data_IF_515681087929
#
_entry.id   IF_515681087929
#
_cell.length_a   1.000
_cell.length_b   1.000
_cell.length_c   1.000
_cell.angle_alpha   90.00
_cell.angle_beta   90.00
_cell.angle_gamma   90.00
#
_symmetry.space_group_name_H-M   'P 1'
#
loop_
_entity.id
_entity.type
_entity.pdbx_description
1 polymer ?
#
# COMPACT_ATOMS: atom_id res chain seq x y z
N UNK A 1 -0.69 12.34 18.46
CA UNK A 1 -1.46 13.56 17.72
C UNK A 1 -0.77 13.44 16.14
N UNK A 2 0.28 13.81 15.90
CA UNK A 2 0.73 13.60 14.45
C UNK A 2 0.69 12.78 13.88
N UNK A 3 1.32 11.59 14.55
CA UNK A 3 1.05 10.55 13.43
C UNK A 3 -0.10 9.94 12.78
N UNK A 4 -1.27 10.28 13.70
CA UNK A 4 -2.66 10.62 12.97
C UNK A 4 -2.98 11.18 11.90
N UNK A 5 -2.41 12.20 12.35
CA UNK A 5 -2.42 13.16 10.93
C UNK A 5 -1.91 13.46 9.62
N UNK A 6 -0.32 12.42 10.14
CA UNK A 6 0.51 11.96 8.90
C UNK A 6 -0.22 10.61 8.04
N UNK A 7 -1.03 9.59 8.72
CA UNK A 7 -1.67 8.43 8.67
C UNK A 7 -3.10 9.09 7.68
N UNK A 8 -3.80 9.95 8.14
CA UNK A 8 -4.80 10.55 7.44
C UNK A 8 -4.25 11.16 6.51
N UNK A 9 -3.12 12.11 6.11
CA UNK A 9 -2.77 12.15 4.58
C UNK A 9 -2.29 11.42 3.80
N UNK A 10 -1.70 10.49 4.55
CA UNK A 10 -1.11 9.56 3.07
C UNK A 10 -2.50 8.78 3.07
N UNK A 11 -3.30 8.23 3.81
CA UNK A 11 -4.75 7.70 3.18
C UNK A 11 -5.25 7.74 2.54
N UNK A 12 -5.37 9.32 2.88
CA UNK A 12 -6.39 10.43 2.09
C UNK A 12 -5.98 11.07 0.75
N UNK A 13 -4.72 11.06 0.59
CA UNK A 13 -3.68 11.88 -0.18
C UNK A 13 -3.99 10.01 -1.66
N UNK A 14 -3.60 8.99 -0.65
CA UNK A 14 -4.22 8.02 -1.60
C UNK A 14 -5.66 7.65 -2.19
N UNK A 15 -6.16 7.72 -1.22
CA UNK A 15 -7.76 7.48 -1.69
C UNK A 15 -8.44 8.46 -2.55
N UNK A 16 -7.96 9.73 -2.51
CA UNK A 16 -8.11 10.81 -3.38
C UNK A 16 -7.07 10.94 -4.94
N UNK A 17 -6.36 9.88 -5.15
CA UNK A 17 -5.17 10.04 -5.91
C UNK A 17 -5.86 10.48 -7.39
N UNK A 18 -6.51 9.81 -8.12
CA UNK A 18 -7.20 9.79 -9.15
C UNK A 18 -7.80 11.44 -9.54
N UNK A 19 -8.19 12.27 -8.04
CA UNK A 19 -8.97 13.54 -8.16
C UNK A 19 -7.21 14.70 -7.85
N UNK A 20 -6.41 13.91 -7.23
CA UNK A 20 -5.27 15.33 -6.53
C UNK A 20 -4.30 15.01 -7.80
N UNK A 21 -4.03 13.61 -8.11
CA UNK A 21 -3.44 13.58 -9.51
C UNK A 21 -3.39 14.67 -10.86
N UNK A 22 -2.36 15.61 -11.34
CA UNK A 22 -2.85 16.48 -12.46
C UNK A 22 -3.02 15.53 -13.61
N UNK A 23 -2.26 14.16 -13.75
CA UNK A 23 -1.80 13.18 -14.93
C UNK A 23 -2.31 11.74 -14.79
N UNK A 24 -2.75 10.98 -15.35
CA UNK A 24 -2.62 9.37 -15.32
C UNK A 24 -0.97 9.38 -14.78
N UNK A 25 -0.83 7.92 -14.30
CA UNK A 25 0.12 7.68 -13.81
C UNK A 25 1.13 7.23 -14.78
N UNK A 26 0.54 6.40 -16.53
CA UNK A 26 0.99 5.78 -17.50
C UNK A 26 1.59 7.31 -18.73
N UNK A 27 0.93 8.43 -18.54
CA UNK A 27 1.36 9.50 -19.61
C UNK A 27 2.69 9.87 -19.62
N UNK A 28 3.66 9.42 -20.61
CA UNK A 28 4.42 9.85 -20.52
C UNK A 28 4.80 10.91 -21.59
N UNK A 29 6.17 11.58 -21.43
CA UNK A 29 6.75 12.65 -22.56
C UNK A 29 7.97 12.82 -22.50
N UNK A 30 8.80 12.23 -23.60
CA UNK A 30 10.39 11.76 -23.64
C UNK A 30 10.59 13.06 -24.15
N UNK A 31 9.73 14.29 -24.57
CA UNK A 31 10.65 15.88 -24.69
C UNK A 31 10.92 16.48 -23.00
N UNK A 32 10.27 15.90 -22.68
CA UNK A 32 9.95 16.42 -20.73
C UNK A 32 10.91 15.93 -19.74
N UNK A 33 11.69 14.68 -20.27
CA UNK A 33 12.47 14.10 -19.32
C UNK A 33 13.56 14.52 -18.28
N UNK A 34 13.71 13.98 -16.91
CA UNK A 34 14.05 14.83 -16.05
C UNK A 34 14.24 16.29 -15.58
N UNK A 35 12.77 16.89 -16.13
CA UNK A 35 12.25 18.47 -15.43
C UNK A 35 12.06 18.82 -14.34
N UNK A 36 12.75 19.65 -13.70
CA UNK A 36 12.83 19.69 -12.63
C UNK A 36 11.07 20.62 -11.80
N UNK A 37 11.23 20.41 -10.42
CA UNK A 37 9.99 20.71 -10.03
C UNK A 37 9.22 22.16 -10.94
N UNK A 38 8.17 22.30 -11.12
CA UNK A 38 7.68 23.84 -11.52
C UNK A 38 7.47 24.62 -10.25
N UNK A 39 8.13 25.47 -10.67
CA UNK A 39 7.89 26.75 -9.71
C UNK A 39 6.66 27.57 -9.95
N UNK A 40 6.02 27.21 -8.99
CA UNK A 40 4.59 28.52 -8.59
C UNK A 40 4.58 29.80 -8.28
N UNK A 41 4.68 30.52 -9.35
CA UNK A 41 5.09 32.24 -9.05
C UNK A 41 2.94 32.74 -8.54
N UNK A 42 2.69 33.99 -8.15
CA UNK A 42 1.83 34.02 -8.24
C UNK A 42 2.00 36.08 -9.30
N UNK A 43 0.87 35.68 -9.59
CA UNK A 43 1.03 37.29 -10.65
C UNK A 43 0.10 37.31 -10.95
N UNK A 44 -0.61 38.78 -10.50
CA UNK A 44 -2.12 39.31 -10.94
C UNK A 44 -3.00 38.71 -10.03
N UNK A 45 -2.52 38.38 -8.52
CA UNK A 45 -3.94 37.31 -8.07
C UNK A 45 -3.71 36.44 -8.08
N UNK A 46 -3.24 35.60 -9.49
CA UNK A 46 -3.63 34.12 -9.27
C UNK A 46 -2.16 33.27 -9.70
N UNK A 47 -2.23 32.18 -9.50
CA UNK A 47 -1.82 31.28 -9.29
C UNK A 47 -1.04 30.89 -10.73
N UNK A 48 0.72 31.04 -11.01
CA UNK A 48 0.99 30.40 -12.13
C UNK A 48 1.84 29.48 -12.17
N UNK A 49 2.36 28.94 -13.12
CA UNK A 49 3.19 27.82 -12.85
C UNK A 49 3.96 28.58 -14.46
N UNK A 50 5.64 28.69 -13.78
CA UNK A 50 6.55 29.02 -14.48
C UNK A 50 7.03 27.98 -15.58
N UNK A 51 6.87 27.93 -17.04
CA UNK A 51 7.30 26.97 -16.99
C UNK A 51 9.16 26.85 -17.65
N UNK A 52 9.60 25.77 -17.70
CA UNK A 52 10.84 25.58 -17.97
C UNK A 52 10.90 25.15 -19.42
N UNK A 53 12.14 25.56 -20.29
CA UNK A 53 12.70 25.31 -21.96
C UNK A 53 13.60 24.79 -21.57
N UNK A 54 14.14 23.58 -22.50
CA UNK A 54 15.02 23.35 -22.72
C UNK A 54 16.02 23.95 -23.52
N UNK A 55 17.64 24.05 -23.12
CA UNK A 55 18.78 24.35 -23.63
C UNK A 55 18.57 23.70 -24.86
N UNK A 56 18.81 22.62 -25.01
CA UNK A 56 19.08 21.84 -26.30
C UNK A 56 17.90 20.56 -26.39
N UNK A 57 17.42 20.16 -27.57
CA UNK A 57 16.79 19.06 -27.97
C UNK A 57 17.20 17.54 -27.29
N UNK A 58 18.86 17.59 -27.08
CA UNK A 58 19.16 16.73 -26.64
C UNK A 58 20.10 16.42 -24.86
N UNK A 59 19.99 17.60 -24.83
CA UNK A 59 19.88 17.78 -23.29
C UNK A 59 18.94 17.70 -22.40
N UNK A 60 18.95 17.14 -21.22
CA UNK A 60 18.09 17.29 -19.98
C UNK A 60 18.49 18.44 -19.06
N UNK A 61 19.36 20.01 -19.53
CA UNK A 61 19.36 20.95 -19.31
C UNK A 61 17.97 21.57 -19.60
N UNK A 62 17.62 22.32 -18.52
CA UNK A 62 16.57 23.21 -18.49
C UNK A 62 16.44 24.89 -17.67
N UNK A 63 16.15 25.49 -18.80
CA UNK A 63 16.22 27.06 -18.77
C UNK A 63 15.09 27.45 -17.75
N UNK A 64 14.90 28.56 -16.91
CA UNK A 64 13.88 29.26 -16.14
C UNK A 64 13.26 29.83 -17.41
N UNK A 65 12.49 29.46 -17.79
CA UNK A 65 11.31 30.36 -19.07
C UNK A 65 11.10 32.02 -18.31
N UNK A 66 10.71 32.67 -19.46
CA UNK A 66 9.10 33.82 -18.90
C UNK A 66 8.10 33.54 -19.05
N UNK A 67 7.86 32.13 -19.79
CA UNK A 67 6.19 31.61 -19.92
C UNK A 67 5.88 31.33 -18.53
N UNK A 68 4.61 32.29 -18.51
CA UNK A 68 4.16 31.67 -17.04
C UNK A 68 2.30 31.12 -17.68
N UNK A 69 2.20 30.19 -17.13
CA UNK A 69 0.72 29.79 -17.63
C UNK A 69 -0.06 29.61 -16.20
N UNK A 70 -1.16 29.84 -16.34
CA UNK A 70 -2.67 29.72 -15.11
C UNK A 70 -2.70 28.84 -14.92
N UNK A 71 -2.62 28.69 -13.11
CA UNK A 71 -2.90 27.44 -12.77
C UNK A 71 -4.41 27.66 -12.75
N UNK A 72 -5.30 26.24 -13.26
CA UNK A 72 -6.88 25.88 -12.88
C UNK A 72 -6.68 24.51 -12.36
N UNK A 73 -7.89 25.43 -10.93
CA UNK A 73 -8.12 24.16 -10.56
C UNK A 73 -9.68 23.54 -10.99
N UNK A 74 -9.74 22.22 -10.15
CA UNK A 74 -11.30 21.45 -10.85
C UNK A 74 -11.17 21.72 -12.07
N UNK A 75 -10.03 21.85 -13.20
CA UNK A 75 -10.56 21.53 -14.78
C UNK A 75 -10.55 20.16 -15.02
N UNK A 76 -11.14 20.17 -16.26
CA UNK A 76 -12.04 18.91 -16.68
C UNK A 76 -10.15 18.92 -17.21
N UNK A 77 -10.28 17.14 -17.49
CA UNK A 77 -9.25 16.90 -18.26
C UNK A 77 -9.12 15.39 -18.11
N UNK A 78 -8.44 13.75 -18.03
CA UNK A 78 -8.91 12.52 -18.60
C UNK A 78 -10.37 12.40 -17.53
N UNK A 79 -10.57 11.20 -18.19
CA UNK A 79 -11.96 10.59 -17.47
C UNK A 79 -11.16 9.61 -16.30
N UNK A 80 -10.90 9.53 -15.22
CA UNK A 80 -10.80 8.11 -14.48
C UNK A 80 -11.95 8.30 -13.26
N UNK A 81 -11.63 7.00 -12.90
CA UNK A 81 -12.70 5.93 -11.37
C UNK A 81 -11.63 6.81 -10.26
N UNK A 82 -13.00 7.89 -9.48
CA UNK A 82 -12.73 7.56 -8.30
C UNK A 82 -13.29 6.26 -7.67
N UNK A 83 -12.06 6.04 -6.57
CA UNK A 83 -12.43 4.63 -6.20
C UNK A 83 -12.68 3.32 -7.14
N UNK A 84 -12.39 3.69 -8.23
CA UNK A 84 -12.91 2.64 -9.18
C UNK A 84 -14.07 2.49 -9.67
N UNK A 85 -14.67 3.41 -9.00
CA UNK A 85 -16.27 3.22 -9.40
C UNK A 85 -17.08 4.17 -9.96
N UNK A 86 -16.60 5.80 -9.48
CA UNK A 86 -17.32 6.72 -9.73
C UNK A 86 -16.39 7.63 -10.63
N UNK A 87 -17.23 7.80 -12.02
CA UNK A 87 -16.67 8.10 -13.04
C UNK A 87 -16.66 9.87 -12.84
N UNK A 88 -15.09 10.48 -13.39
CA UNK A 88 -15.14 11.49 -12.92
C UNK A 88 -13.94 11.96 -14.14
N UNK A 89 -14.27 13.71 -14.26
CA UNK A 89 -12.86 13.91 -15.09
C UNK A 89 -12.82 15.30 -14.44
N UNK A 90 -12.78 15.82 -13.21
CA UNK A 90 -12.19 16.84 -12.94
C UNK A 90 -11.31 16.73 -12.12
N UNK A 91 -9.91 17.51 -12.33
CA UNK A 91 -8.81 17.23 -11.56
C UNK A 91 -8.74 18.20 -10.61
N UNK A 92 -7.82 18.21 -9.32
CA UNK A 92 -7.71 19.41 -8.14
C UNK A 92 -7.12 19.95 -9.34
N UNK A 93 -6.05 20.13 -9.60
CA UNK A 93 -4.77 21.03 -10.26
C UNK A 93 -4.60 20.99 -11.81
N UNK A 94 -4.50 21.84 -12.49
CA UNK A 94 -4.15 21.25 -14.03
C UNK A 94 -3.88 22.61 -14.49
N UNK A 95 -3.07 22.77 -15.60
CA UNK A 95 -2.71 24.45 -16.19
C UNK A 95 -3.53 24.55 -17.34
N UNK A 96 -3.82 25.57 -17.22
CA UNK A 96 -4.36 26.04 -18.80
C UNK A 96 -3.49 26.99 -19.96
N UNK A 97 -3.14 25.67 -20.80
CA UNK A 97 -2.08 26.16 -21.44
C UNK A 97 -3.38 25.84 -22.94
N UNK A 98 -2.83 26.16 -23.92
CA UNK A 98 -3.56 25.65 -25.41
C UNK A 98 -2.22 24.62 -25.94
N UNK A 99 -0.92 25.42 -25.48
CA UNK A 99 0.47 24.19 -25.69
C UNK A 99 0.04 22.85 -25.11
N UNK A 100 0.42 21.63 -25.72
CA UNK A 100 0.43 20.79 -25.65
C UNK A 100 1.78 20.14 -24.80
N UNK A 101 2.82 21.00 -24.99
CA UNK A 101 4.13 20.87 -24.42
C UNK A 101 4.24 20.94 -22.74
N UNK A 102 3.34 22.58 -22.76
CA UNK A 102 3.02 22.46 -21.15
C UNK A 102 2.40 21.46 -20.35
N UNK A 103 3.24 20.91 -19.41
CA UNK A 103 2.90 20.37 -18.10
C UNK A 103 3.07 20.53 -17.03
N UNK A 104 2.53 20.68 -15.84
CA UNK A 104 2.48 20.61 -14.92
C UNK A 104 3.58 19.86 -13.92
N UNK A 105 4.81 19.78 -13.25
CA UNK A 105 5.74 18.26 -12.92
C UNK A 105 5.90 19.35 -11.17
N UNK A 106 4.71 19.09 -10.40
CA UNK A 106 4.66 19.73 -9.05
C UNK A 106 6.37 18.74 -8.14
N UNK A 107 6.54 17.92 -8.65
CA UNK A 107 7.82 16.96 -7.83
C UNK A 107 8.97 16.75 -8.90
N UNK A 108 8.43 17.62 -10.15
CA UNK A 108 9.66 17.09 -10.97
C UNK A 108 9.14 15.88 -12.11
N UNK A 109 9.48 15.15 -13.31
CA UNK A 109 9.13 14.23 -13.88
C UNK A 109 10.37 13.07 -14.10
N UNK A 110 10.17 12.26 -14.13
CA UNK A 110 11.31 10.79 -14.16
C UNK A 110 11.83 10.73 -15.59
N UNK A 111 13.18 10.04 -15.85
CA UNK A 111 13.24 9.83 -17.40
C UNK A 111 12.71 9.21 -18.32
N UNK A 112 11.17 9.40 -18.55
CA UNK A 112 10.43 9.50 -19.25
C UNK A 112 9.31 10.76 -19.68
N UNK A 113 10.12 11.48 -18.93
CA UNK A 113 9.25 12.97 -18.87
C UNK A 113 7.47 12.14 -17.90
N UNK A 114 6.96 11.32 -17.30
CA UNK A 114 6.24 10.79 -16.33
C UNK A 114 6.14 11.61 -15.09
N UNK A 115 5.24 12.12 -14.67
CA UNK A 115 4.98 13.01 -13.30
C UNK A 115 4.99 12.44 -12.32
N UNK A 116 6.66 12.82 -11.32
CA UNK A 116 6.61 11.91 -10.46
C UNK A 116 5.47 12.03 -9.06
N UNK A 117 4.54 13.40 -9.15
CA UNK A 117 4.05 13.56 -8.34
C UNK A 117 2.46 12.92 -8.23
N UNK A 118 2.46 12.62 -9.48
CA UNK A 118 1.17 11.65 -10.14
C UNK A 118 0.90 10.41 -9.77
N UNK A 119 2.81 9.87 -9.84
CA UNK A 119 3.35 8.60 -10.17
C UNK A 119 2.98 8.12 -8.50
N UNK A 120 3.68 9.08 -7.36
CA UNK A 120 3.66 9.20 -6.26
C UNK A 120 1.86 8.87 -5.12
N UNK A 121 1.07 9.08 -5.87
CA UNK A 121 -0.37 9.39 -5.53
C UNK A 121 -0.65 7.69 -5.59
N UNK A 122 -0.41 7.40 -7.36
CA UNK A 122 -0.95 6.44 -7.52
C UNK A 122 -0.25 5.16 -6.91
N UNK A 123 0.99 4.88 -6.99
CA UNK A 123 1.92 3.94 -6.35
C UNK A 123 1.49 4.12 -4.80
N UNK A 124 1.51 4.58 -3.89
CA UNK A 124 1.13 4.95 -2.88
C UNK A 124 -0.65 4.50 -2.70
N UNK A 125 -1.54 4.41 -3.71
CA UNK A 125 -2.37 3.51 -3.05
C UNK A 125 -2.61 2.26 -3.39
N UNK A 126 -1.49 1.47 -3.80
CA UNK A 126 -1.26 0.27 -4.29
C UNK A 126 -0.53 -0.23 -3.10
N UNK A 127 0.91 0.51 -2.73
CA UNK A 127 1.54 0.20 -1.16
C UNK A 127 0.71 0.17 -0.23
N UNK A 128 -0.01 1.46 -0.33
CA UNK A 128 -0.95 0.71 1.23
C UNK A 128 -1.79 0.35 1.67
N UNK A 129 -2.66 -0.16 0.36
CA UNK A 129 -3.52 -0.49 0.52
C UNK A 129 -3.16 -2.82 0.62
N UNK A 130 -1.90 -2.82 0.12
CA UNK A 130 -1.06 -3.75 0.36
C UNK A 130 -0.82 -4.24 1.81
N UNK A 131 -0.46 -3.04 2.25
CA UNK A 131 -0.13 -3.03 3.70
C UNK A 131 -1.28 -3.52 4.89
N UNK A 132 -2.20 -2.80 4.27
CA UNK A 132 -3.59 -3.00 5.24
C UNK A 132 -4.01 -4.52 4.83
N UNK A 133 -4.50 -5.02 3.94
CA UNK A 133 -4.96 -6.24 3.39
C UNK A 133 -4.57 -7.52 3.69
N UNK A 134 -3.10 -7.38 3.45
CA UNK A 134 -1.88 -8.26 4.16
C UNK A 134 -2.31 -8.49 5.12
N UNK A 135 -1.91 -7.44 6.25
CA UNK A 135 -1.79 -7.53 7.76
C UNK A 135 -3.49 -8.04 8.57
N UNK A 136 -4.54 -7.74 7.74
CA UNK A 136 -6.04 -8.13 7.97
C UNK A 136 -6.19 -9.76 7.56
N UNK A 137 -5.25 -10.22 6.81
CA UNK A 137 -5.36 -11.91 6.37
C UNK A 137 -4.04 -12.16 7.08
N UNK A 138 -3.34 -12.11 7.44
CA UNK A 138 -2.01 -12.13 8.23
C UNK A 138 -2.82 -12.37 9.70
N UNK A 139 -3.39 -11.48 10.57
CA UNK A 139 -4.05 -11.40 11.76
C UNK A 139 -5.09 -12.73 11.92
N UNK A 140 -6.28 -12.65 10.70
CA UNK A 140 -6.93 -13.63 11.06
C UNK A 140 -6.69 -14.88 11.11
N UNK A 141 -5.61 -15.35 9.56
CA UNK A 141 -5.18 -16.46 9.52
C UNK A 141 -4.19 -16.84 10.92
N UNK A 142 -3.73 -16.19 11.47
CA UNK A 142 -2.39 -16.10 12.94
C UNK A 142 -3.64 -16.19 13.80
N UNK A 143 -4.58 -15.65 13.96
CA UNK A 143 -5.59 -16.40 15.22
C UNK A 143 -6.25 -17.08 15.07
N UNK A 144 -6.96 -17.83 13.99
CA UNK A 144 -7.26 -19.05 13.69
C UNK A 144 -6.79 -20.13 13.66
N UNK A 145 -5.52 -20.55 13.56
CA UNK A 145 -4.64 -20.97 13.98
C UNK A 145 -3.53 -21.40 15.00
N UNK A 146 -3.34 -20.09 15.75
CA UNK A 146 -2.82 -19.78 16.37
C UNK A 146 -3.78 -20.10 17.98
N UNK A 147 -4.92 -19.52 18.07
CA UNK A 147 -5.99 -19.50 18.96
C UNK A 147 -6.25 -20.56 19.02
N UNK A 148 -7.21 -21.43 18.32
CA UNK A 148 -7.21 -22.70 18.13
C UNK A 148 -6.38 -23.60 18.77
N UNK A 149 -5.14 -23.59 18.28
CA UNK A 149 -3.87 -24.50 18.40
C UNK A 149 -3.44 -24.21 19.91
N UNK A 150 -3.86 -23.04 20.51
CA UNK A 150 -3.21 -22.57 22.32
C UNK A 150 -4.55 -23.47 22.91
N UNK A 151 -5.74 -23.31 22.33
CA UNK A 151 -6.92 -23.22 23.16
C UNK A 151 -6.88 -25.04 23.37
N UNK A 152 -7.19 -25.81 22.11
CA UNK A 152 -7.68 -26.96 22.57
C UNK A 152 -6.10 -27.60 22.36
N UNK A 153 -4.51 -27.88 22.66
CA UNK A 153 -3.41 -28.37 22.44
C UNK A 153 -3.90 -29.21 22.26
N UNK A 154 -2.48 -30.27 22.83
CA UNK A 154 -2.40 -31.42 22.64
C UNK A 154 -2.24 -31.80 20.83
N UNK A 155 -2.95 -32.90 20.52
CA UNK A 155 -2.37 -33.31 19.00
C UNK A 155 -2.89 -32.47 17.90
N UNK A 156 -3.57 -31.50 18.39
CA UNK A 156 -4.26 -30.27 17.23
C UNK A 156 -3.13 -29.39 16.93
N UNK A 157 -2.51 -29.05 18.53
CA UNK A 157 -1.46 -27.85 18.65
C UNK A 157 -0.34 -28.70 17.71
N UNK A 158 0.10 -30.02 18.15
CA UNK A 158 1.53 -30.58 18.06
C UNK A 158 1.29 -30.51 15.85
N UNK A 159 0.18 -30.77 15.30
CA UNK A 159 0.00 -31.06 14.08
C UNK A 159 0.02 -29.82 13.27
N UNK A 160 -0.71 -28.60 14.08
CA UNK A 160 -0.57 -27.01 13.78
C UNK A 160 0.53 -26.32 13.88
N UNK A 161 1.39 -26.74 14.52
CA UNK A 161 3.02 -25.85 14.83
C UNK A 161 3.91 -26.49 14.21
N UNK A 162 3.72 -28.16 13.48
CA UNK A 162 4.78 -28.59 12.50
C UNK A 162 4.58 -27.90 11.41
N UNK A 163 3.56 -27.69 11.21
CA UNK A 163 3.22 -26.66 9.34
C UNK A 163 3.82 -25.58 9.52
N UNK A 164 2.93 -24.62 10.58
CA UNK A 164 3.91 -23.63 11.05
C UNK A 164 5.55 -23.29 11.27
N UNK A 165 5.89 -24.38 12.06
CA UNK A 165 7.82 -24.12 12.38
C UNK A 165 8.00 -24.46 10.97
N UNK A 166 7.69 -25.65 9.74
CA UNK A 166 7.60 -25.76 7.98
C UNK A 166 7.77 -24.45 7.58
N UNK A 167 7.29 -23.83 7.59
CA UNK A 167 6.34 -22.66 7.05
C UNK A 167 7.64 -21.60 7.47
N UNK A 168 7.97 -21.27 8.66
CA UNK A 168 8.56 -20.85 9.34
C UNK A 168 10.51 -20.63 9.00
N UNK A 169 10.71 -22.02 8.63
CA UNK A 169 11.86 -22.47 8.19
C UNK A 169 12.04 -21.80 6.66
N UNK A 170 11.46 -21.68 6.23
CA UNK A 170 11.55 -20.96 4.28
C UNK A 170 11.62 -19.30 4.81
N UNK A 171 12.74 -18.70 3.68
CA UNK A 171 12.80 -17.35 4.29
C UNK A 171 12.20 -16.73 3.17
N UNK A 172 11.49 -15.79 3.84
CA UNK A 172 10.41 -15.01 2.64
C UNK A 172 10.66 -14.65 1.84
N UNK A 173 11.98 -13.90 1.83
CA UNK A 173 12.62 -13.58 0.08
C UNK A 173 12.33 -14.14 -0.84
N UNK A 174 13.06 -15.45 -0.41
CA UNK A 174 13.36 -16.49 -1.88
C UNK A 174 11.44 -16.88 -2.43
N UNK A 175 10.53 -16.96 -0.96
CA UNK A 175 9.32 -17.52 -1.71
C UNK A 175 8.82 -16.42 -2.12
N UNK A 176 8.97 -15.41 -2.28
CA UNK A 176 8.49 -13.84 -3.26
C UNK A 176 9.58 -13.97 -4.45
N UNK A 177 10.47 -14.15 -4.22
CA UNK A 177 11.15 -14.31 -6.06
C UNK A 177 10.75 -15.48 -7.32
N UNK A 178 10.77 -16.21 -5.87
CA UNK A 178 10.23 -17.80 -6.68
C UNK A 178 8.79 -17.15 -7.57
N UNK A 179 7.94 -16.69 -6.78
CA UNK A 179 6.64 -16.57 -7.41
C UNK A 179 6.60 -15.85 -8.21
N UNK A 180 7.34 -14.70 -8.46
CA UNK A 180 7.71 -13.43 -9.61
C UNK A 180 8.26 -14.12 -10.49
N UNK A 181 9.30 -15.08 -10.08
CA UNK A 181 9.78 -16.02 -11.77
C UNK A 181 8.54 -16.60 -12.38
N UNK A 182 7.78 -16.95 -11.46
CA UNK A 182 7.01 -17.83 -12.49
C UNK A 182 5.78 -17.52 -13.03
N UNK A 183 5.44 -16.04 -12.05
CA UNK A 183 4.27 -15.24 -12.08
C UNK A 183 4.29 -14.22 -12.94
N UNK A 184 5.97 -13.92 -13.75
CA UNK A 184 6.26 -12.56 -14.28
C UNK A 184 5.61 -12.48 -15.80
N UNK A 185 5.20 -13.78 -16.35
CA UNK A 185 5.32 -13.81 -17.70
C UNK A 185 3.49 -13.63 -17.86
N UNK A 186 2.68 -14.57 -17.16
CA UNK A 186 1.42 -14.75 -17.01
C UNK A 186 0.66 -13.85 -15.88
N UNK A 187 1.01 -13.30 -15.30
CA UNK A 187 0.13 -12.23 -14.67
C UNK A 187 -0.09 -11.11 -15.15
N UNK A 188 -1.46 -10.70 -14.77
CA UNK A 188 -1.67 -9.13 -15.36
C UNK A 188 -1.35 -8.27 -13.68
N UNK A 189 -1.03 -6.86 -13.98
CA UNK A 189 -1.00 -6.57 -12.65
C UNK A 189 -1.96 -6.28 -11.58
N UNK A 190 -2.73 -6.77 -11.84
CA UNK A 190 -4.33 -6.88 -10.61
C UNK A 190 -3.75 -8.53 -10.38
N UNK A 191 -3.33 -9.58 -10.88
CA UNK A 191 -3.22 -10.63 -10.68
C UNK A 191 -1.67 -10.57 -9.82
N UNK A 192 -0.69 -10.02 -10.23
CA UNK A 192 0.46 -9.79 -9.30
C UNK A 192 0.53 -9.12 -8.23
N UNK A 193 -0.59 -8.42 -8.32
CA UNK A 193 -1.32 -7.27 -6.57
C UNK A 193 -1.73 -8.58 -5.96
N UNK A 194 -2.62 -9.70 -6.12
CA UNK A 194 -3.02 -9.95 -5.62
C UNK A 194 -1.94 -11.13 -5.12
N UNK A 195 -1.50 -11.65 -5.95
CA UNK A 195 -0.53 -12.79 -5.67
C UNK A 195 0.93 -12.26 -4.47
N UNK A 196 1.14 -11.03 -4.48
CA UNK A 196 1.79 -9.99 -3.60
C UNK A 196 1.52 -10.20 -2.57
N UNK A 197 0.16 -9.69 -1.81
CA UNK A 197 -0.61 -9.63 -0.95
C UNK A 197 -0.56 -10.98 -0.57
N UNK A 198 -0.79 -12.47 -0.91
CA UNK A 198 -1.56 -13.56 -0.40
C UNK A 198 0.19 -14.12 0.04
N UNK A 199 1.59 -14.02 -0.51
CA UNK A 199 2.40 -14.19 -0.50
C UNK A 199 3.21 -13.84 0.67
N UNK A 200 2.74 -12.59 1.24
CA UNK A 200 3.39 -11.84 2.22
C UNK A 200 2.24 -12.33 3.40
N UNK A 201 0.97 -12.23 3.40
CA UNK A 201 -0.31 -12.52 4.06
C UNK A 201 0.68 -13.94 4.62
N UNK A 202 0.89 -15.18 3.45
CA UNK A 202 1.13 -16.49 3.93
C UNK A 202 2.43 -16.48 4.93
N UNK A 203 3.62 -15.70 4.63
CA UNK A 203 4.66 -15.82 5.37
C UNK A 203 4.52 -15.14 6.52
N UNK A 204 3.68 -14.23 6.74
CA UNK A 204 3.71 -13.42 7.94
C UNK A 204 2.96 -14.29 8.62
N UNK A 205 1.36 -14.61 8.71
CA UNK A 205 0.62 -15.61 9.39
C UNK A 205 0.88 -16.47 10.66
N UNK A 206 2.22 -16.85 9.75
CA UNK A 206 3.26 -18.16 10.82
C UNK A 206 3.44 -17.74 12.34
N UNK A 207 4.08 -16.79 11.74
CA UNK A 207 5.32 -15.89 13.19
C UNK A 207 4.06 -15.50 13.98
N UNK A 208 2.70 -14.60 13.43
CA UNK A 208 1.72 -14.46 14.26
C UNK A 208 0.95 -15.42 15.33
N UNK A 209 1.09 -16.84 14.22
CA UNK A 209 -0.14 -17.82 14.93
C UNK A 209 0.87 -18.46 16.19
N UNK A 210 2.16 -18.60 16.37
CA UNK A 210 3.15 -18.82 16.92
C UNK A 210 2.97 -18.03 18.19
N UNK A 211 3.03 -16.54 18.12
CA UNK A 211 2.44 -16.17 19.42
C UNK A 211 1.36 -15.88 19.93
N UNK A 212 0.16 -15.71 19.38
CA UNK A 212 -0.54 -15.91 19.67
C UNK A 212 -1.25 -17.68 20.52
N UNK A 213 -0.90 -18.75 19.54
CA UNK A 213 -0.57 -19.82 20.59
C UNK A 213 -0.37 -19.96 21.63
N UNK A 214 1.36 -19.07 21.85
CA UNK A 214 1.57 -19.19 23.22
C UNK A 214 0.60 -18.52 24.12
N UNK A 215 0.22 -16.85 24.13
CA UNK A 215 -0.54 -16.41 24.37
C UNK A 215 -2.16 -17.05 24.77
N UNK A 216 -2.95 -17.82 23.71
CA UNK A 216 -4.10 -18.46 23.85
C UNK A 216 -3.45 -19.71 24.85
N UNK A 217 -2.50 -20.52 24.46
CA UNK A 217 -2.32 -21.59 25.96
C UNK A 217 -2.71 -21.21 27.23
N UNK A 218 -1.89 -19.79 27.46
CA UNK A 218 -1.78 -19.43 28.76
C UNK A 218 -3.64 -18.81 29.24
N UNK A 219 -4.26 -18.49 28.29
CA UNK A 219 -5.43 -17.54 28.36
C UNK A 219 -6.81 -18.92 28.77
N UNK A 220 -6.75 -19.68 27.96
CA UNK A 220 -7.54 -20.86 28.49
C UNK A 220 -7.36 -21.73 30.01
N UNK A 221 -6.74 -21.81 30.45
CA UNK A 221 -6.35 -21.67 31.70
C UNK A 221 -6.68 -20.63 33.23
N UNK A 222 -7.45 -19.74 32.34
CA UNK A 222 -7.71 -18.29 33.62
C UNK A 222 -9.23 -18.43 33.69
N UNK A 223 -9.53 -17.91 35.09
CA UNK A 223 -10.69 -18.73 35.72
C UNK A 223 -11.74 -18.07 35.05
N UNK A 224 -11.79 -16.71 34.13
CA UNK A 224 -12.82 -16.29 33.13
C UNK A 224 -13.47 -17.57 31.91
N UNK A 225 -12.25 -17.73 31.72
CA UNK A 225 -12.44 -19.14 30.66
C UNK A 225 -13.22 -20.27 31.32
N UNK A 226 -12.56 -20.85 32.40
CA UNK A 226 -12.65 -21.98 33.19
C UNK A 226 -14.08 -21.88 33.49
N UNK A 227 -15.13 -21.07 34.16
CA UNK A 227 -15.68 -20.77 34.45
C UNK A 227 -16.92 -20.81 32.67
N UNK A 228 -16.73 -19.72 31.78
CA UNK A 228 -17.24 -20.25 30.56
C UNK A 228 -17.26 -21.63 30.00
N UNK A 229 -16.54 -22.54 30.51
CA UNK A 229 -16.59 -23.98 29.94
C UNK A 229 -17.41 -24.07 31.12
N UNK A 230 -17.38 -24.35 32.21
CA UNK A 230 -18.12 -25.10 33.06
C UNK A 230 -19.53 -24.34 33.00
N UNK A 231 -19.93 -23.27 32.24
CA UNK A 231 -21.15 -23.00 31.95
C UNK A 231 -21.52 -23.61 30.79
N UNK A 232 -20.87 -24.69 30.33
CA UNK A 232 -22.09 -25.06 28.59
C UNK A 232 -21.38 -24.17 27.67
N UNK A 233 -20.50 -23.10 27.61
CA UNK A 233 -20.40 -22.06 26.23
C UNK A 233 -19.65 -22.67 25.03
N UNK A 234 -19.82 -22.71 24.07
CA UNK A 234 -19.48 -22.96 22.78
C UNK A 234 -18.22 -22.63 22.88
N UNK A 235 -16.97 -23.60 21.92
CA UNK A 235 -15.73 -22.74 21.85
C UNK A 235 -15.24 -22.25 21.08
N UNK A 236 -16.57 -21.33 19.99
CA UNK A 236 -16.14 -20.56 19.22
C UNK A 236 -16.29 -19.58 19.97
N UNK A 237 -17.31 -19.30 20.64
CA UNK A 237 -17.91 -18.29 21.63
C UNK A 237 -16.84 -17.86 22.60
N UNK A 238 -16.39 -18.74 22.92
CA UNK A 238 -15.37 -18.66 23.96
C UNK A 238 -13.92 -18.03 23.58
N UNK A 239 -13.94 -18.34 22.36
CA UNK A 239 -12.40 -17.82 21.59
C UNK A 239 -13.12 -16.49 20.99
N UNK A 240 -14.44 -16.04 20.54
CA UNK A 240 -14.60 -14.76 20.23
C UNK A 240 -14.43 -13.83 21.51
N UNK A 241 -15.36 -14.40 22.39
CA UNK A 241 -15.80 -13.27 23.71
C UNK A 241 -15.11 -13.22 24.25
N UNK A 242 -14.07 -13.99 25.12
CA UNK A 242 -13.37 -14.23 25.97
C UNK A 242 -11.74 -14.36 25.24
N UNK A 243 -11.19 -15.11 24.32
CA UNK A 243 -9.78 -15.04 23.85
C UNK A 243 -9.35 -13.73 23.29
N UNK A 244 -10.64 -13.32 21.83
CA UNK A 244 -9.71 -12.46 21.05
C UNK A 244 -9.61 -11.21 21.66
N UNK A 245 -10.62 -10.76 22.71
CA UNK A 245 -10.40 -9.61 23.11
C UNK A 245 -9.29 -8.94 24.29
N UNK A 246 -9.15 -10.13 24.93
CA UNK A 246 -7.68 -10.14 25.66
C UNK A 246 -6.35 -10.30 24.70
N UNK A 247 -5.95 -10.72 23.54
CA UNK A 247 -5.43 -10.58 22.80
C UNK A 247 -5.41 -9.18 21.49
N UNK A 248 -6.54 -8.29 21.51
CA UNK A 248 -6.92 -7.66 21.07
C UNK A 248 -5.64 -6.32 20.63
N UNK A 249 -5.16 -6.06 22.09
CA UNK A 249 -3.41 -5.37 22.39
C UNK A 249 -2.28 -5.65 21.52
N UNK A 250 -2.17 -6.52 21.64
CA UNK A 250 -1.47 -7.71 21.12
C UNK A 250 -1.07 -7.43 19.66
N UNK A 251 -2.49 -7.79 18.92
CA UNK A 251 -2.90 -7.56 17.72
C UNK A 251 -2.83 -6.12 17.20
N UNK A 252 -2.98 -4.93 18.13
CA UNK A 252 -3.34 -3.88 17.49
C UNK A 252 -1.81 -3.70 16.97
N UNK A 253 -0.47 -3.72 18.53
CA UNK A 253 0.13 -3.70 17.99
C UNK A 253 1.36 -4.24 17.29
N UNK A 254 1.35 -5.44 17.23
CA UNK A 254 1.40 -6.34 15.99
C UNK A 254 0.64 -6.01 14.80
N UNK A 255 -0.41 -5.40 14.17
CA UNK A 255 -0.65 -4.66 12.98
C UNK A 255 0.56 -3.72 12.91
N UNK A 256 0.44 -2.24 13.87
CA UNK A 256 0.80 -1.53 12.91
C UNK A 256 2.69 -1.66 13.19
N UNK A 257 3.33 -2.52 14.13
CA UNK A 257 4.75 -3.30 13.64
C UNK A 257 4.56 -3.41 11.72
N UNK A 258 3.75 -4.18 11.47
CA UNK A 258 3.65 -5.46 10.62
C UNK A 258 3.40 -4.86 9.45
N UNK A 259 2.48 -3.73 9.68
CA UNK A 259 2.18 -3.05 8.07
C UNK A 259 3.37 -1.83 7.17
N UNK A 260 4.29 -1.36 8.00
CA UNK A 260 5.45 -0.86 7.34
C UNK A 260 6.37 -1.75 6.73
N UNK A 261 6.52 -2.84 7.55
CA UNK A 261 7.08 -3.88 6.80
C UNK A 261 6.78 -5.16 5.58
N UNK A 262 5.17 -4.75 5.88
CA UNK A 262 4.38 -5.05 3.96
C UNK A 262 4.68 -3.96 3.25
N UNK A 263 4.39 -2.99 3.31
CA UNK A 263 4.46 -1.97 1.95
C UNK A 263 6.44 -1.79 1.90
N UNK A 264 7.39 -1.72 2.67
CA UNK A 264 9.01 -2.27 2.43
C UNK A 264 8.85 -3.51 1.76
N UNK A 265 8.09 -4.62 1.74
CA UNK A 265 8.05 -5.98 1.07
C UNK A 265 8.00 -5.53 -0.45
N UNK A 266 6.52 -4.82 -0.48
CA UNK A 266 6.42 -4.71 -1.73
C UNK A 266 6.97 -3.52 -2.16
N UNK A 267 7.67 -2.86 -1.88
CA UNK A 267 8.53 -1.49 -2.87
C UNK A 267 9.52 -2.43 -2.58
N UNK A 268 10.32 -3.26 -2.52
CA UNK A 268 12.14 -3.89 -2.18
C UNK A 268 11.75 -4.68 -3.80
N UNK A 269 10.45 -5.41 -4.34
CA UNK A 269 9.31 -6.00 -5.04
C UNK A 269 9.81 -5.44 -6.18
N UNK A 270 9.10 -4.23 -6.10
CA UNK A 270 9.02 -3.07 -6.99
C UNK A 270 10.20 -2.67 -7.68
N UNK A 271 11.40 -2.31 -6.90
CA UNK A 271 12.68 -1.77 -6.86
C UNK A 271 13.45 -2.71 -7.82
N UNK A 272 13.11 -4.14 -7.66
CA UNK A 272 13.81 -5.19 -8.25
C UNK A 272 13.13 -5.56 -9.59
N UNK A 273 12.46 -4.59 -9.72
CA UNK A 273 11.65 -5.33 -11.18
C UNK A 273 10.56 -6.06 -10.58
N UNK A 274 10.12 -6.45 -9.87
CA UNK A 274 9.38 -7.92 -9.57
C UNK A 274 8.06 -7.50 -9.02
N UNK A 275 8.01 -6.25 -8.53
CA UNK A 275 6.50 -5.70 -8.06
C UNK A 275 5.84 -5.35 -9.18
N UNK A 276 4.47 -4.77 -8.99
CA UNK A 276 3.46 -4.44 -9.84
C UNK A 276 3.83 -3.30 -11.13
N UNK A 277 3.77 -3.77 -12.23
CA UNK A 277 4.26 -2.96 -13.43
C UNK A 277 2.86 -1.95 -13.80
N UNK A 278 3.33 -0.90 -13.64
CA UNK A 278 2.50 0.05 -14.46
C UNK A 278 2.63 0.23 -15.97
#
# INVERSE_FOLDING_TARGET
>A
MAAFIVLGMMYGGALLAPFLAPYSSSMQNLERSFCPPTPIVVKDWKFQARMYEKESPYSNDYLPSTHTVPLAFFKKGEPYLLLGVIPMKRHFVQIKSSRTEDRLYLLGSDGTGRDIFSRLLYGSQVSLSIGLIGIAITLVMGFIVGGLSGYFGGRFDFAAMRVVEFLMAVPGLYLLLALRSVAASHFDSAQMYVAIVVILAFIGWATTARVIRGMSLSLRTRPFVLAAQSMGQSTFKILYKHILPNLASYLLVSATLSIPTYILGEAALSFLGLGIQE
#
